data_IF_490907350676
#
_entry.id   IF_490907350676
#
_cell.length_a   1.000
_cell.length_b   1.000
_cell.length_c   1.000
_cell.angle_alpha   90.00
_cell.angle_beta   90.00
_cell.angle_gamma   90.00
#
_symmetry.space_group_name_H-M   'P 1'
#
loop_
_entity.id
_entity.type
_entity.pdbx_description
1 polymer ?
#
# COMPACT_ATOMS: atom_id res chain seq x y z
N UNK A 1 6.23 -15.29 22.39
CA UNK A 1 7.13 -16.01 22.10
C UNK A 1 6.98 -16.19 19.90
N UNK A 2 7.56 -15.92 19.55
CA UNK A 2 7.41 -15.67 18.32
C UNK A 2 8.05 -17.05 17.85
N UNK A 3 7.38 -18.18 17.21
CA UNK A 3 8.45 -18.95 15.94
C UNK A 3 8.68 -18.65 15.23
N UNK A 4 10.51 -19.05 15.04
CA UNK A 4 10.92 -18.53 13.73
C UNK A 4 10.66 -19.30 12.67
N UNK A 5 10.27 -18.26 11.96
CA UNK A 5 10.65 -18.74 10.62
C UNK A 5 11.47 -19.31 9.83
N UNK A 6 11.04 -21.05 8.84
CA UNK A 6 11.97 -21.71 8.14
C UNK A 6 11.80 -20.89 7.10
N UNK A 7 13.10 -20.90 6.15
CA UNK A 7 12.78 -20.87 4.99
C UNK A 7 12.64 -22.22 3.92
N UNK A 8 11.36 -22.70 3.16
CA UNK A 8 11.10 -23.61 2.47
C UNK A 8 11.30 -24.18 1.23
N UNK A 9 11.31 -22.97 0.31
CA UNK A 9 11.72 -23.09 -0.59
C UNK A 9 11.16 -21.69 -1.63
N UNK A 10 11.27 -21.93 -3.28
CA UNK A 10 10.80 -21.02 -4.07
C UNK A 10 9.47 -21.34 -4.69
N UNK A 11 8.65 -20.20 -4.98
CA UNK A 11 7.42 -20.54 -6.05
C UNK A 11 7.50 -19.57 -6.99
N UNK A 12 7.86 -20.06 -7.92
CA UNK A 12 7.73 -19.61 -9.35
C UNK A 12 5.98 -19.74 -9.82
N UNK A 13 6.04 -18.50 -10.66
CA UNK A 13 4.27 -17.83 -10.96
C UNK A 13 5.50 -17.32 -12.09
N UNK A 14 3.94 -16.88 -13.84
CA UNK A 14 4.50 -16.44 -14.45
C UNK A 14 4.60 -14.81 -14.69
N UNK A 15 4.29 -14.33 -13.43
CA UNK A 15 4.59 -12.51 -13.22
C UNK A 15 5.04 -12.24 -12.05
N UNK A 16 6.00 -13.81 -11.04
CA UNK A 16 6.46 -13.29 -9.76
C UNK A 16 7.16 -14.71 -9.54
N UNK A 17 8.35 -14.27 -8.16
CA UNK A 17 8.93 -15.47 -7.80
C UNK A 17 8.88 -15.16 -6.28
N UNK A 18 7.83 -16.23 -5.57
CA UNK A 18 8.19 -16.39 -4.36
C UNK A 18 9.07 -16.87 -3.42
N UNK A 19 9.80 -16.42 -2.40
CA UNK A 19 10.60 -17.15 -1.70
C UNK A 19 8.92 -17.75 -0.38
N UNK A 20 9.18 -18.46 0.11
CA UNK A 20 8.27 -18.95 1.05
C UNK A 20 9.29 -19.74 2.54
N UNK A 21 8.00 -18.91 3.09
CA UNK A 21 8.69 -19.47 5.21
C UNK A 21 7.63 -20.26 5.28
N UNK A 22 8.30 -20.99 6.22
CA UNK A 22 6.93 -21.64 7.50
C UNK A 22 7.03 -21.31 8.70
N UNK A 23 6.12 -21.06 9.60
CA UNK A 23 5.85 -20.79 10.42
C UNK A 23 4.97 -21.45 11.29
N UNK A 24 5.73 -22.00 12.81
CA UNK A 24 5.13 -22.90 13.44
C UNK A 24 4.25 -21.68 14.85
N UNK A 25 3.11 -21.48 15.06
CA UNK A 25 2.48 -20.71 15.94
C UNK A 25 1.56 -21.43 16.45
N UNK A 26 0.79 -21.20 17.88
CA UNK A 26 0.98 -21.37 18.76
C UNK A 26 -0.89 -21.02 18.77
N UNK A 27 -2.10 -21.44 19.33
CA UNK A 27 -3.86 -21.49 19.33
C UNK A 27 -2.96 -21.06 20.54
N UNK A 28 -3.32 -19.16 20.99
CA UNK A 28 -3.50 -19.46 22.30
C UNK A 28 -4.75 -19.03 22.53
N UNK A 29 -5.54 -20.08 23.10
CA UNK A 29 -6.58 -20.21 23.82
C UNK A 29 -7.02 -18.90 24.31
N UNK A 30 -7.78 -17.83 24.19
CA UNK A 30 -8.16 -16.86 25.40
C UNK A 30 -8.45 -17.44 26.63
N UNK A 31 -7.18 -17.30 27.59
CA UNK A 31 -7.59 -17.70 29.15
C UNK A 31 -8.92 -16.44 29.28
N UNK A 32 -9.63 -17.30 29.46
CA UNK A 32 -11.00 -16.21 29.93
C UNK A 32 -10.76 -16.26 31.41
N UNK A 33 -10.61 -15.00 31.87
CA UNK A 33 -10.09 -13.86 32.97
C UNK A 33 -11.16 -13.49 33.65
N UNK A 34 -12.27 -14.64 33.86
CA UNK A 34 -12.95 -15.01 35.27
C UNK A 34 -12.72 -16.17 36.18
N UNK A 35 -12.32 -16.02 37.28
CA UNK A 35 -12.25 -17.29 37.84
C UNK A 35 -13.18 -18.32 37.97
N UNK A 36 -12.98 -19.46 37.84
CA UNK A 36 -13.95 -20.29 37.75
C UNK A 36 -13.40 -21.98 38.33
N UNK A 37 -13.33 -22.31 39.73
CA UNK A 37 -13.25 -23.28 40.46
C UNK A 37 -13.22 -24.65 39.33
N UNK A 38 -12.00 -25.81 39.62
CA UNK A 38 -11.95 -27.11 39.21
C UNK A 38 -13.19 -27.65 39.51
N UNK A 39 -13.92 -28.36 38.22
CA UNK A 39 -15.39 -29.26 38.15
C UNK A 39 -15.00 -29.49 36.99
N UNK A 40 -14.81 -31.01 36.54
CA UNK A 40 -15.64 -32.31 35.82
C UNK A 40 -16.28 -31.72 34.88
N UNK A 41 -15.57 -31.19 33.19
CA UNK A 41 -16.42 -31.94 32.52
C UNK A 41 -15.44 -32.50 31.07
N UNK A 42 -15.77 -33.98 30.58
CA UNK A 42 -15.08 -34.43 30.05
C UNK A 42 -14.86 -33.44 28.59
N UNK A 43 -13.34 -33.66 28.38
CA UNK A 43 -12.34 -32.75 27.43
C UNK A 43 -12.64 -33.17 25.79
N UNK A 44 -13.49 -32.84 25.38
CA UNK A 44 -13.41 -32.74 24.24
C UNK A 44 -12.85 -31.37 24.26
N UNK A 45 -11.74 -31.04 24.31
CA UNK A 45 -10.83 -30.07 23.97
C UNK A 45 -10.13 -30.36 22.34
N UNK A 46 -10.34 -29.37 21.75
CA UNK A 46 -9.71 -29.87 20.07
C UNK A 46 -8.19 -29.76 20.42
N UNK A 47 -7.88 -30.56 19.94
CA UNK A 47 -6.21 -30.98 20.20
C UNK A 47 -5.15 -30.11 19.29
N UNK A 48 -5.49 -29.14 18.47
CA UNK A 48 -5.11 -28.65 17.56
C UNK A 48 -4.24 -27.16 18.42
N UNK A 49 -2.99 -27.63 18.90
CA UNK A 49 -2.25 -26.84 19.55
C UNK A 49 -1.47 -25.97 18.72
N UNK A 50 -1.29 -26.14 17.67
CA UNK A 50 -0.63 -25.55 16.34
C UNK A 50 -0.49 -25.83 14.86
N UNK A 51 -0.75 -24.22 14.65
CA UNK A 51 -0.46 -24.15 13.18
C UNK A 51 0.53 -23.78 12.47
N UNK A 52 0.93 -24.83 10.97
CA UNK A 52 1.93 -24.17 10.22
C UNK A 52 1.06 -22.97 9.43
N UNK A 53 1.54 -21.83 9.64
CA UNK A 53 1.60 -20.69 8.71
C UNK A 53 2.35 -20.69 7.79
N UNK A 54 1.54 -20.54 6.73
CA UNK A 54 2.43 -20.65 5.07
C UNK A 54 3.02 -19.06 5.16
N UNK A 55 4.03 -18.50 4.99
CA UNK A 55 4.05 -17.13 4.90
C UNK A 55 5.24 -17.23 3.43
N UNK A 56 4.70 -16.38 1.93
CA UNK A 56 5.06 -16.16 0.78
C UNK A 56 5.31 -14.90 1.11
N UNK A 57 6.95 -14.21 0.29
CA UNK A 57 7.28 -13.00 0.65
C UNK A 57 7.89 -12.76 -1.44
N UNK A 58 7.29 -11.82 -1.89
CA UNK A 58 7.88 -11.88 -3.23
C UNK A 58 9.68 -11.45 -3.27
N UNK A 59 10.42 -12.40 -3.79
CA UNK A 59 11.63 -12.18 -4.51
C UNK A 59 11.82 -11.75 -5.13
N UNK A 60 11.10 -11.83 -6.65
CA UNK A 60 11.44 -10.88 -7.91
C UNK A 60 9.97 -11.08 -8.49
N UNK A 61 9.14 -9.87 -9.59
CA UNK A 61 8.47 -9.66 -9.74
C UNK A 61 7.70 -8.85 -11.04
N UNK A 62 6.60 -8.80 -11.53
CA UNK A 62 6.40 -7.47 -12.01
C UNK A 62 5.66 -6.46 -11.11
N UNK A 63 5.95 -4.89 -11.76
CA UNK A 63 6.07 -4.09 -10.77
C UNK A 63 4.46 -4.21 -9.62
N UNK A 64 3.71 -4.68 -10.89
CA UNK A 64 2.13 -5.03 -10.12
C UNK A 64 1.78 -5.70 -9.05
N UNK A 65 3.14 -6.61 -8.71
CA UNK A 65 3.32 -7.76 -7.78
C UNK A 65 4.15 -7.25 -6.89
N UNK A 66 5.22 -6.18 -7.11
CA UNK A 66 5.68 -5.70 -5.96
C UNK A 66 4.81 -4.78 -5.46
N UNK A 67 4.16 -4.16 -6.22
CA UNK A 67 3.21 -2.89 -5.42
C UNK A 67 1.90 -3.78 -4.98
N UNK A 68 1.62 -4.70 -5.01
CA UNK A 68 0.57 -6.16 -4.47
C UNK A 68 1.27 -6.12 -2.55
N UNK A 69 3.00 -6.38 -2.86
CA UNK A 69 3.47 -6.71 -1.51
C UNK A 69 3.77 -5.82 -0.74
N UNK A 70 3.17 -4.64 -0.78
CA UNK A 70 3.65 -3.27 -0.01
C UNK A 70 2.37 -3.28 1.32
N UNK A 71 1.29 -4.62 0.90
CA UNK A 71 0.35 -5.14 1.83
C UNK A 71 0.76 -6.11 2.58
N UNK A 72 0.28 -6.85 3.71
CA UNK A 72 0.37 -8.11 4.07
C UNK A 72 -0.61 -9.07 3.82
N UNK A 73 -1.11 -10.35 4.39
CA UNK A 73 -1.75 -11.07 4.02
C UNK A 73 -3.33 -10.42 4.74
N UNK A 74 -3.58 -9.96 5.69
CA UNK A 74 -4.52 -9.33 6.29
C UNK A 74 -4.61 -7.76 5.74
N UNK A 75 -4.26 -7.43 4.88
CA UNK A 75 -4.14 -6.53 4.25
C UNK A 75 -3.73 -4.45 4.94
N UNK A 76 -2.93 -5.43 5.91
CA UNK A 76 -1.96 -3.75 6.42
C UNK A 76 -1.12 -3.67 5.76
N UNK A 77 0.08 -2.60 6.26
CA UNK A 77 1.05 -2.04 5.68
C UNK A 77 2.16 -2.80 5.86
N UNK A 78 3.06 -3.65 4.84
CA UNK A 78 4.14 -3.96 5.56
C UNK A 78 5.29 -2.49 5.46
N UNK A 79 5.40 -2.09 6.21
CA UNK A 79 6.47 -1.10 6.30
C UNK A 79 7.84 -0.87 5.92
N UNK A 80 8.43 -2.36 5.71
CA UNK A 80 9.64 -2.82 5.52
C UNK A 80 9.38 -2.46 4.08
N UNK A 81 8.58 -3.61 3.11
CA UNK A 81 8.62 -3.33 1.77
C UNK A 81 8.37 -2.09 0.99
N UNK A 82 7.40 -1.83 2.06
CA UNK A 82 6.95 0.23 1.51
C UNK A 82 8.11 1.22 1.79
N UNK A 83 9.22 1.25 2.53
CA UNK A 83 10.40 1.68 2.84
C UNK A 83 11.38 1.40 1.55
N UNK A 84 11.55 0.29 1.35
CA UNK A 84 12.40 -0.11 0.77
C UNK A 84 11.77 0.28 -0.94
N UNK A 85 11.00 -0.15 -1.07
CA UNK A 85 9.85 0.26 -2.64
C UNK A 85 10.25 1.35 -2.83
N UNK A 86 9.71 2.52 -1.98
CA UNK A 86 9.81 3.52 -2.63
C UNK A 86 11.22 4.25 -2.14
N UNK A 87 12.09 3.92 -1.43
CA UNK A 87 13.47 4.61 -1.64
C UNK A 87 14.22 4.16 -3.14
N UNK A 88 13.84 3.09 -4.08
CA UNK A 88 14.88 2.85 -4.80
C UNK A 88 13.75 2.49 -6.05
N UNK A 89 12.10 2.25 -6.21
CA UNK A 89 11.82 2.05 -7.63
C UNK A 89 11.94 2.77 -8.64
N UNK A 90 12.12 4.44 -8.76
CA UNK A 90 13.09 5.26 -9.59
C UNK A 90 13.92 4.44 -10.52
N UNK A 91 14.71 3.23 -10.09
CA UNK A 91 15.28 2.65 -10.51
C UNK A 91 14.96 1.76 -11.63
N UNK A 92 13.75 1.31 -11.66
CA UNK A 92 13.15 0.36 -12.23
C UNK A 92 11.68 0.58 -13.03
N UNK A 93 10.86 1.66 -12.50
CA UNK A 93 9.65 2.25 -12.78
C UNK A 93 9.49 3.59 -12.50
N UNK A 94 8.74 3.95 -13.67
CA UNK A 94 8.44 5.93 -13.24
C UNK A 94 7.04 5.75 -12.39
N UNK A 95 7.23 6.98 -11.92
CA UNK A 95 6.20 7.00 -10.97
C UNK A 95 4.63 7.51 -11.54
N UNK A 96 4.71 7.76 -12.47
CA UNK A 96 2.86 7.41 -13.16
C UNK A 96 2.42 5.81 -13.18
N UNK A 97 3.47 5.41 -13.62
CA UNK A 97 3.01 3.59 -13.75
C UNK A 97 2.93 3.16 -12.53
N UNK A 98 3.60 3.68 -11.22
CA UNK A 98 3.16 3.39 -9.62
C UNK A 98 1.92 3.52 -9.34
N UNK A 99 1.33 4.72 -9.50
CA UNK A 99 0.59 5.58 -9.00
C UNK A 99 -0.29 4.92 -10.22
N UNK A 100 -0.52 4.67 -11.11
CA UNK A 100 -1.58 3.69 -11.53
C UNK A 100 -2.23 2.47 -11.06
N UNK A 101 -1.14 2.10 -11.24
CA UNK A 101 -1.18 0.60 -10.38
C UNK A 101 -2.08 0.46 -9.02
N UNK A 102 -1.68 1.73 -8.27
CA UNK A 102 -2.39 2.18 -6.98
C UNK A 102 -3.55 2.62 -6.95
N UNK A 103 -4.15 3.33 -7.97
CA UNK A 103 -5.55 3.66 -8.13
C UNK A 103 -6.47 2.38 -8.98
N UNK A 104 -5.44 1.87 -9.89
CA UNK A 104 -6.54 0.79 -9.85
C UNK A 104 -6.79 -0.66 -9.29
N UNK A 105 -5.68 -0.57 -7.99
CA UNK A 105 -5.92 -1.37 -7.47
C UNK A 105 -6.97 -1.20 -6.24
N UNK A 106 -7.09 0.04 -5.71
CA UNK A 106 -8.09 0.89 -5.50
C UNK A 106 -9.42 0.84 -5.72
N UNK A 107 -9.40 1.21 -7.06
CA UNK A 107 -11.32 0.60 -7.92
C UNK A 107 -11.14 -0.87 -7.68
N UNK A 108 -10.29 -1.64 -8.07
CA UNK A 108 -10.64 -3.01 -7.65
C UNK A 108 -11.05 -3.84 -6.52
N UNK A 109 -11.02 -3.35 -5.40
CA UNK A 109 -11.26 -3.12 -4.20
C UNK A 109 -12.67 -2.68 -4.46
N UNK A 110 -12.49 -1.70 -4.31
CA UNK A 110 -14.27 -0.70 -4.53
C UNK A 110 -15.44 -1.82 -4.92
N UNK A 111 -14.91 -2.42 -6.21
CA UNK A 111 -16.00 -3.24 -7.14
C UNK A 111 -15.69 -4.66 -6.39
N UNK A 112 -15.13 -4.81 -5.91
CA UNK A 112 -15.08 -6.42 -4.72
C UNK A 112 -16.02 -6.54 -3.98
N UNK A 113 -16.00 -5.21 -3.15
CA UNK A 113 -16.62 -4.78 -1.90
C UNK A 113 -18.53 -4.65 -2.26
N UNK A 114 -18.59 -4.37 -3.36
CA UNK A 114 -19.75 -4.36 -3.88
C UNK A 114 -20.56 -5.72 -4.28
N UNK A 115 -19.31 -6.70 -4.35
CA UNK A 115 -20.07 -8.11 -4.72
C UNK A 115 -20.05 -9.01 -3.80
N UNK A 116 -19.33 -8.69 -2.41
CA UNK A 116 -18.91 -9.62 -1.43
C UNK A 116 -19.73 -9.69 -0.43
N UNK A 117 -20.50 -10.56 0.08
CA UNK A 117 -21.69 -10.26 1.55
C UNK A 117 -21.13 -11.53 2.54
N UNK A 118 -19.86 -11.54 2.72
CA UNK A 118 -19.35 -12.18 3.99
C UNK A 118 -18.71 -10.68 4.82
N UNK A 119 -19.33 -10.69 6.17
CA UNK A 119 -18.58 -10.03 7.21
C UNK A 119 -17.06 -9.84 7.25
N UNK A 120 -16.62 -10.95 7.10
CA UNK A 120 -15.02 -11.14 7.35
C UNK A 120 -14.16 -10.90 5.95
N UNK A 121 -14.38 -10.41 5.18
CA UNK A 121 -13.89 -10.23 3.86
C UNK A 121 -13.81 -8.69 3.82
N UNK A 122 -15.08 -8.56 3.97
CA UNK A 122 -15.48 -7.19 3.89
C UNK A 122 -14.46 -6.04 4.68
N UNK A 123 -14.13 -6.19 5.83
CA UNK A 123 -13.69 -5.82 6.76
C UNK A 123 -11.89 -5.71 6.20
N UNK A 124 -11.66 -6.99 5.82
CA UNK A 124 -10.37 -6.74 5.53
C UNK A 124 -10.19 -6.09 4.20
N UNK A 125 -11.09 -6.21 3.02
CA UNK A 125 -11.24 -4.96 1.98
C UNK A 125 -11.08 -4.24 2.27
N UNK A 126 -11.90 -3.38 3.36
CA UNK A 126 -11.76 -2.06 3.44
C UNK A 126 -10.65 -1.92 4.64
N UNK A 127 -10.05 -2.40 4.81
CA UNK A 127 -8.55 -2.66 5.57
C UNK A 127 -7.49 -2.21 4.52
N UNK A 128 -7.27 -2.91 3.60
CA UNK A 128 -6.62 -3.01 2.93
C UNK A 128 -6.61 -1.64 1.59
N UNK A 129 -8.04 -0.93 1.48
CA UNK A 129 -8.56 0.16 0.57
C UNK A 129 -8.20 1.01 1.62
N UNK A 130 -7.94 1.31 3.29
CA UNK A 130 -7.67 1.87 4.04
C UNK A 130 -5.98 2.04 4.21
N UNK A 131 -5.74 1.44 3.88
CA UNK A 131 -4.10 0.89 3.73
C UNK A 131 -3.40 1.68 2.81
N UNK A 132 -4.20 1.59 1.41
CA UNK A 132 -3.62 2.38 0.18
C UNK A 132 -4.05 3.79 0.23
N UNK A 133 -5.31 4.50 1.14
CA UNK A 133 -5.24 6.03 1.28
C UNK A 133 -3.75 6.12 2.25
N UNK A 134 -3.23 5.51 3.07
CA UNK A 134 -1.89 5.78 3.41
C UNK A 134 -0.81 5.69 2.48
N UNK A 135 -0.59 4.98 2.40
CA UNK A 135 0.50 4.64 1.22
C UNK A 135 0.52 6.23 0.51
N UNK A 136 -0.57 6.23 -0.42
CA UNK A 136 -0.79 7.86 -0.91
C UNK A 136 -0.46 8.68 -0.01
N UNK A 137 -0.94 9.22 1.26
CA UNK A 137 -0.54 10.03 1.97
C UNK A 137 0.84 10.01 2.09
N UNK A 138 1.65 8.95 2.81
CA UNK A 138 2.63 8.62 3.27
C UNK A 138 3.37 9.04 1.84
N UNK A 139 3.54 8.62 0.48
CA UNK A 139 4.08 8.94 -0.51
C UNK A 139 4.04 10.53 -0.89
N UNK A 140 3.25 11.25 -0.54
CA UNK A 140 2.79 12.55 -0.99
C UNK A 140 3.84 13.38 0.26
N UNK A 141 4.08 12.86 1.58
CA UNK A 141 4.65 13.76 2.27
C UNK A 141 6.00 13.12 2.06
N UNK A 142 6.72 12.12 2.07
CA UNK A 142 8.11 11.31 2.43
C UNK A 142 8.47 11.91 0.81
N UNK A 143 8.20 11.85 -0.18
CA UNK A 143 8.69 11.44 -1.76
C UNK A 143 7.63 12.76 -2.38
N UNK A 144 7.76 13.66 -1.91
CA UNK A 144 6.77 14.77 -3.16
C UNK A 144 7.53 15.12 -4.10
N UNK A 145 8.87 14.63 -3.88
CA UNK A 145 9.63 15.21 -5.62
C UNK A 145 9.01 14.56 -6.71
N UNK A 146 8.87 13.35 -6.29
CA UNK A 146 8.08 12.59 -7.54
C UNK A 146 7.28 13.37 -8.47
N UNK A 147 6.47 13.73 -7.67
CA UNK A 147 4.70 14.93 -8.35
C UNK A 147 5.73 15.78 -9.18
N UNK A 148 7.09 16.29 -8.86
CA UNK A 148 7.39 17.53 -9.47
C UNK A 148 7.78 17.57 -10.65
N UNK A 149 6.60 16.70 -11.44
CA UNK A 149 7.27 16.16 -12.97
C UNK A 149 6.92 17.45 -13.78
N UNK A 150 7.46 18.71 -14.33
CA UNK A 150 6.87 19.74 -15.36
C UNK A 150 7.21 18.64 -16.82
N UNK A 151 5.77 18.76 -17.30
CA UNK A 151 6.38 18.56 -18.70
C UNK A 151 6.04 19.54 -19.89
N UNK A 152 7.66 19.40 -20.32
CA UNK A 152 7.95 20.46 -21.01
C UNK A 152 7.99 20.11 -22.74
N UNK A 153 6.96 19.43 -22.56
CA UNK A 153 6.99 19.02 -24.29
C UNK A 153 5.71 20.21 -24.50
N UNK A 154 4.02 21.15 -24.11
CA UNK A 154 4.03 21.97 -24.31
C UNK A 154 4.59 23.56 -24.12
N UNK A 155 5.56 23.63 -24.64
CA UNK A 155 6.08 25.17 -24.57
C UNK A 155 4.91 26.15 -25.32
N UNK A 156 4.09 25.70 -26.25
CA UNK A 156 2.58 26.55 -26.41
C UNK A 156 1.52 26.98 -26.27
N UNK A 157 1.62 25.57 -24.90
CA UNK A 157 -0.12 25.86 -24.47
C UNK A 157 0.23 25.52 -22.87
N UNK A 158 0.64 27.20 -22.28
CA UNK A 158 1.03 27.38 -21.20
C UNK A 158 0.56 27.20 -19.53
N UNK A 159 -0.86 26.98 -19.85
CA UNK A 159 -1.48 26.55 -18.97
C UNK A 159 -2.16 25.35 -18.14
N UNK A 160 -2.54 23.96 -19.42
CA UNK A 160 -3.12 23.25 -18.70
C UNK A 160 -2.23 22.18 -17.93
N UNK A 161 -1.29 22.03 -17.78
CA UNK A 161 -0.49 20.40 -17.54
C UNK A 161 0.68 20.71 -16.81
N UNK A 162 1.03 21.79 -15.68
CA UNK A 162 2.00 21.81 -14.69
C UNK A 162 1.64 20.60 -13.62
N UNK A 163 1.90 19.72 -13.54
CA UNK A 163 2.04 18.71 -12.41
C UNK A 163 0.96 17.89 -12.98
N UNK A 164 1.18 17.04 -13.95
CA UNK A 164 0.23 15.99 -14.28
C UNK A 164 -0.26 14.97 -13.31
N UNK A 165 0.72 14.35 -12.64
CA UNK A 165 0.51 13.49 -11.70
C UNK A 165 -0.46 13.97 -10.38
N UNK A 166 -0.48 14.86 -9.55
CA UNK A 166 -0.56 15.68 -8.88
C UNK A 166 -2.43 16.15 -9.64
N UNK A 167 -2.20 16.36 -10.25
CA UNK A 167 -4.30 16.63 -10.79
C UNK A 167 -4.66 15.03 -10.80
N UNK A 168 -4.19 14.31 -11.21
CA UNK A 168 -4.68 12.83 -11.23
C UNK A 168 -4.67 12.40 -9.77
N UNK A 169 -3.83 12.89 -8.98
CA UNK A 169 -4.34 12.13 -7.87
C UNK A 169 -5.68 13.41 -7.48
N UNK A 170 -5.65 14.65 -7.44
CA UNK A 170 -6.95 15.24 -7.14
C UNK A 170 -8.06 14.96 -7.65
N UNK A 171 -8.01 14.55 -8.78
CA UNK A 171 -9.46 13.81 -9.34
C UNK A 171 -9.90 12.31 -8.96
N UNK A 172 -8.69 11.05 -8.56
CA UNK A 172 -8.87 10.04 -8.04
C UNK A 172 -9.44 10.50 -6.84
N UNK A 173 -8.99 11.39 -5.53
CA UNK A 173 -9.32 11.93 -4.50
C UNK A 173 -11.31 12.42 -4.94
N UNK A 174 -11.15 13.04 -5.36
CA UNK A 174 -12.62 13.76 -5.86
C UNK A 174 -13.54 12.51 -5.87
N UNK A 175 -13.42 11.72 -6.69
CA UNK A 175 -14.05 10.97 -7.21
C UNK A 175 -14.47 9.93 -6.29
N UNK A 176 -13.47 9.70 -5.25
CA UNK A 176 -13.93 8.73 -4.14
C UNK A 176 -13.57 8.86 -2.68
N UNK A 177 -13.99 10.62 -3.21
CA UNK A 177 -14.42 11.08 -1.63
C UNK A 177 -13.10 11.43 -0.98
N UNK A 178 -11.78 11.79 -1.18
CA UNK A 178 -10.96 11.17 -0.14
C UNK A 178 -10.03 12.71 0.09
N UNK A 179 -11.22 13.76 1.36
CA UNK A 179 -10.91 14.73 0.89
C UNK A 179 -9.68 15.16 1.82
N UNK A 180 -9.16 14.34 2.49
CA UNK A 180 -7.61 14.87 3.03
C UNK A 180 -6.80 14.05 1.73
N UNK A 181 -6.40 13.44 1.69
CA UNK A 181 -5.62 13.58 0.05
C UNK A 181 -5.61 14.56 -0.99
N UNK A 182 -6.96 14.43 -1.12
CA UNK A 182 -7.13 16.05 -2.28
C UNK A 182 -7.10 17.16 -1.35
N UNK A 183 -7.37 17.61 -0.38
CA UNK A 183 -6.41 18.98 0.51
C UNK A 183 -4.90 18.67 -0.02
N UNK A 184 -4.15 17.55 0.04
CA UNK A 184 -2.54 17.58 0.71
C UNK A 184 -2.54 17.84 -0.69
N UNK A 185 -2.89 16.77 -2.15
CA UNK A 185 -2.21 17.06 -3.00
C UNK A 185 -2.33 18.52 -3.66
N UNK A 186 -3.41 19.50 -3.30
CA UNK A 186 -3.56 20.78 -3.65
C UNK A 186 -2.52 21.97 -3.11
N UNK A 187 -2.34 21.46 -2.24
CA UNK A 187 -1.30 22.15 -0.96
C UNK A 187 -0.07 21.59 -1.58
N UNK A 188 0.83 20.71 -1.85
CA UNK A 188 1.63 20.37 -2.95
C UNK A 188 1.72 21.09 -3.77
N UNK A 189 0.57 21.18 -5.05
CA UNK A 189 0.56 21.76 -6.07
C UNK A 189 0.84 23.32 -5.38
N UNK A 190 0.30 23.92 -4.96
CA UNK A 190 0.48 25.14 -4.63
C UNK A 190 1.93 25.50 -3.83
N UNK A 191 2.39 24.61 -3.27
CA UNK A 191 3.95 25.04 -3.19
C UNK A 191 4.91 24.85 -3.95
N UNK A 192 4.38 24.06 -5.44
CA UNK A 192 5.39 23.48 -5.91
C UNK A 192 5.25 24.98 -7.41
N UNK A 193 4.16 25.78 -7.64
CA UNK A 193 4.06 26.76 -8.07
C UNK A 193 4.51 28.06 -7.86
N UNK A 194 4.65 28.10 -6.47
CA UNK A 194 5.26 28.94 -6.17
C UNK A 194 6.83 28.55 -5.97
N UNK A 195 7.43 27.79 -5.74
CA UNK A 195 8.94 27.45 -5.88
C UNK A 195 9.29 27.74 -7.56
N UNK A 196 8.40 27.18 -8.54
CA UNK A 196 8.88 27.85 -9.76
C UNK A 196 8.49 28.93 -9.85
N UNK A 197 7.37 30.05 -9.64
CA UNK A 197 7.82 31.78 -9.66
C UNK A 197 8.98 31.89 -8.55
N UNK A 198 9.25 31.78 -7.62
CA UNK A 198 10.63 32.06 -7.24
C UNK A 198 11.81 31.82 -8.23
N UNK A 199 12.08 30.51 -8.84
CA UNK A 199 13.27 29.90 -9.26
C UNK A 199 13.03 31.16 -10.85
N UNK A 200 12.04 31.61 -11.18
CA UNK A 200 11.98 32.41 -12.59
C UNK A 200 11.96 33.78 -12.59
N UNK A 201 11.55 34.15 -10.93
CA UNK A 201 12.40 35.51 -10.60
C UNK A 201 13.99 36.11 -10.92
N UNK A 202 14.68 34.62 -9.88
CA UNK A 202 16.22 34.29 -9.92
C UNK A 202 16.54 34.83 -11.37
N UNK A 203 16.01 33.95 -12.36
CA UNK A 203 15.89 33.96 -13.60
C UNK A 203 16.20 35.19 -14.35
N UNK A 204 15.52 36.18 -13.74
CA UNK A 204 15.48 37.48 -14.32
C UNK A 204 16.84 38.71 -14.10
N UNK A 205 17.46 38.14 -13.50
CA UNK A 205 18.37 39.33 -12.56
C UNK A 205 20.00 38.98 -13.37
N UNK A 206 19.95 38.54 -14.53
CA UNK A 206 21.24 38.40 -14.56
C UNK A 206 21.06 38.59 -16.48
#
# INVERSE_FOLDING_TARGET
MTGSSKYWGEEEYPDAIYSVYLKKVRYVSPINDEGISFRDTDSTQDHLQWETIREKVVKAGSLKRIVESLLDSEGKLDSRQFNIFFTTYRAFAKTEEVLDLIIEWYSCLSNELLLDSSKKSTERLKMMKSTLKSIIVCWLDMYSDDFYVINSKNSFEKDKNEFILIEKIILFSKSNGLNDIKSKARKLREYFKNVLGEVGLCGKFN
#
